data_IF_035014717154
#
_entry.id   IF_035014717154
#
_cell.length_a   1.000
_cell.length_b   1.000
_cell.length_c   1.000
_cell.angle_alpha   90.00
_cell.angle_beta   90.00
_cell.angle_gamma   90.00
#
_symmetry.space_group_name_H-M   'P 1'
#
loop_
_entity.id
_entity.type
_entity.pdbx_description
1 polymer ?
#
# COMPACT_ATOMS: atom_id res chain seq x y z
N UNK A 1 -23.28 -13.33 11.88
CA UNK A 1 -22.92 -12.40 13.15
C UNK A 1 -21.40 -12.52 13.03
N UNK A 2 -20.94 -13.78 13.33
CA UNK A 2 -19.42 -14.22 13.50
C UNK A 2 -19.32 -14.29 12.60
N UNK A 3 -19.27 -14.88 11.46
CA UNK A 3 -18.27 -14.84 10.07
C UNK A 3 -18.03 -13.64 9.80
N UNK A 4 -19.15 -12.58 9.33
CA UNK A 4 -19.03 -11.48 8.90
C UNK A 4 -17.75 -10.47 9.71
N UNK A 5 -17.98 -10.60 11.20
CA UNK A 5 -16.46 -10.14 11.34
C UNK A 5 -15.47 -10.28 11.23
N UNK A 6 -15.50 -12.08 11.26
CA UNK A 6 -13.93 -12.92 10.62
C UNK A 6 -13.35 -12.30 9.41
N UNK A 7 -14.46 -12.21 8.36
CA UNK A 7 -14.37 -11.95 7.18
C UNK A 7 -13.56 -10.48 6.60
N UNK A 8 -14.40 -9.40 7.58
CA UNK A 8 -13.88 -8.09 7.95
C UNK A 8 -12.52 -7.56 8.37
N UNK A 9 -12.40 -8.25 9.68
CA UNK A 9 -10.96 -8.24 10.43
C UNK A 9 -10.05 -9.08 9.10
N UNK A 10 -9.90 -9.94 8.29
CA UNK A 10 -9.02 -10.61 7.37
C UNK A 10 -8.97 -9.41 6.20
N UNK A 11 -10.18 -8.75 5.80
CA UNK A 11 -9.84 -7.92 5.18
C UNK A 11 -8.91 -6.58 5.13
N UNK A 12 -9.53 -6.33 6.29
CA UNK A 12 -8.36 -5.44 7.18
C UNK A 12 -7.29 -5.59 7.50
N UNK A 13 -6.67 -7.04 7.27
CA UNK A 13 -5.27 -7.27 7.59
C UNK A 13 -4.55 -7.04 6.07
N UNK A 14 -5.43 -8.06 5.00
CA UNK A 14 -4.46 -8.08 4.00
C UNK A 14 -4.32 -7.08 3.13
N UNK A 15 -5.09 -5.54 3.77
CA UNK A 15 -4.91 -4.13 3.20
C UNK A 15 -4.08 -3.32 3.75
N UNK A 16 -3.16 -4.07 5.14
CA UNK A 16 -2.35 -3.59 5.97
C UNK A 16 -0.96 -4.11 5.25
N UNK A 17 -1.50 -5.33 5.48
CA UNK A 17 0.36 -5.87 4.75
C UNK A 17 0.42 -5.47 3.65
N UNK A 18 -0.51 -5.16 2.55
CA UNK A 18 -0.04 -4.23 1.69
C UNK A 18 1.03 -2.75 1.78
N UNK A 19 0.15 -2.39 2.56
CA UNK A 19 1.06 -1.04 3.18
C UNK A 19 2.65 -1.68 3.32
N UNK A 20 2.46 -2.26 4.42
CA UNK A 20 3.66 -3.55 5.21
C UNK A 20 4.15 -3.44 4.17
N UNK A 21 4.11 -4.24 2.75
CA UNK A 21 5.27 -4.58 2.18
C UNK A 21 5.60 -3.83 0.86
N UNK A 22 4.82 -2.43 0.82
CA UNK A 22 5.13 -1.31 0.07
C UNK A 22 6.92 -0.50 0.79
N UNK A 23 6.91 -1.03 1.94
CA UNK A 23 7.90 -0.04 2.96
C UNK A 23 7.06 0.95 3.84
N UNK A 24 5.98 1.10 3.85
CA UNK A 24 5.02 2.48 4.31
C UNK A 24 4.32 2.49 5.47
N UNK A 25 4.80 1.70 6.50
CA UNK A 25 4.61 1.40 7.75
C UNK A 25 4.55 2.06 8.56
N UNK A 26 5.42 3.12 8.41
CA UNK A 26 5.78 4.53 9.28
C UNK A 26 5.02 5.81 8.58
N UNK A 27 4.70 5.68 6.95
CA UNK A 27 3.88 6.52 6.86
C UNK A 27 2.90 7.24 7.27
N UNK A 28 2.52 8.91 6.99
CA UNK A 28 1.30 9.14 7.33
C UNK A 28 0.17 9.00 6.99
N UNK A 29 -1.21 8.59 7.87
CA UNK A 29 -1.94 8.33 6.96
C UNK A 29 -3.33 8.69 6.37
N UNK A 30 -2.90 10.30 6.63
CA UNK A 30 -3.54 11.05 5.36
C UNK A 30 -3.05 11.13 4.30
N UNK A 31 -1.67 10.79 4.21
CA UNK A 31 -0.68 10.65 2.73
C UNK A 31 -1.31 9.31 2.47
N UNK A 32 -0.95 8.72 3.00
CA UNK A 32 -1.66 7.05 2.47
C UNK A 32 -2.51 7.03 1.49
N UNK A 33 -3.71 7.72 2.31
CA UNK A 33 -5.45 7.97 2.21
C UNK A 33 -5.49 8.68 1.11
N UNK A 34 -4.61 9.87 0.83
CA UNK A 34 -4.59 10.64 -0.30
C UNK A 34 -3.80 10.18 -1.67
N UNK A 35 -3.04 9.29 -1.19
CA UNK A 35 -2.82 8.49 -2.19
C UNK A 35 -3.45 7.37 -3.05
N UNK A 36 -4.08 6.23 -1.95
CA UNK A 36 -5.20 5.77 -2.14
C UNK A 36 -6.51 6.28 -3.31
N UNK A 37 -6.36 7.07 -2.37
CA UNK A 37 -7.79 8.56 -3.44
C UNK A 37 -7.40 8.59 -4.73
N UNK A 38 -6.29 9.38 -5.19
CA UNK A 38 -5.46 9.56 -6.51
C UNK A 38 -5.72 8.11 -7.54
N UNK A 39 -5.38 6.95 -6.79
CA UNK A 39 -5.43 5.74 -7.58
C UNK A 39 -6.49 5.57 -8.14
N UNK A 40 -7.99 5.68 -7.28
CA UNK A 40 -8.90 5.59 -7.96
C UNK A 40 -9.57 6.01 -8.78
N UNK A 41 -8.83 7.39 -9.73
CA UNK A 41 -8.96 7.72 -11.63
C UNK A 41 -8.68 7.29 -12.11
N UNK A 42 -7.07 6.21 -11.61
CA UNK A 42 -6.65 5.28 -12.66
C UNK A 42 -7.43 4.42 -13.64
N UNK A 43 -7.56 4.74 -14.83
CA UNK A 43 -8.30 3.90 -15.63
C UNK A 43 -8.48 2.40 -16.07
N UNK A 44 -9.27 1.63 -15.60
CA UNK A 44 -8.80 0.52 -15.50
C UNK A 44 -8.57 -0.29 -16.90
N UNK A 45 -7.58 -1.24 -16.69
CA UNK A 45 -6.83 -1.62 -18.32
C UNK A 45 -6.07 -0.30 -19.17
N UNK A 46 -6.06 0.85 -18.76
CA UNK A 46 -4.90 1.83 -18.78
C UNK A 46 -3.36 1.53 -19.27
N UNK A 47 -2.58 2.44 -19.32
CA UNK A 47 -1.07 2.05 -19.07
C UNK A 47 -0.49 2.22 -18.23
N UNK A 48 -1.14 3.25 -17.10
CA UNK A 48 -0.50 3.76 -15.63
C UNK A 48 -1.40 2.24 -15.13
N UNK A 49 -2.57 2.36 -15.24
CA UNK A 49 -3.03 0.95 -14.48
C UNK A 49 -1.81 -0.59 -14.37
N UNK A 50 -1.77 -0.96 -15.71
CA UNK A 50 -0.34 -1.92 -16.05
C UNK A 50 0.45 -1.85 -15.62
N UNK A 51 1.20 -0.86 -15.78
CA UNK A 51 2.55 -0.34 -14.94
C UNK A 51 2.34 -0.81 -13.32
N UNK A 52 1.27 -0.45 -12.67
CA UNK A 52 1.45 -0.16 -11.03
C UNK A 52 0.82 -1.42 -11.20
N UNK A 53 0.04 -2.28 -11.58
CA UNK A 53 -0.32 -3.65 -11.29
C UNK A 53 1.00 -4.84 -11.91
N UNK A 54 1.99 -4.30 -12.21
CA UNK A 54 3.13 -4.97 -12.93
C UNK A 54 3.99 -4.78 -11.65
N UNK A 55 4.80 -3.53 -11.40
CA UNK A 55 5.39 -3.30 -9.99
C UNK A 55 4.67 -4.17 -8.92
N UNK A 56 2.95 -4.07 -8.60
CA UNK A 56 2.78 -5.04 -7.54
C UNK A 56 2.74 -6.45 -7.82
N UNK A 57 2.84 -6.78 -8.61
CA UNK A 57 2.79 -8.67 -8.83
C UNK A 57 4.81 -8.42 -8.36
N UNK A 58 5.25 -8.07 -9.13
CA UNK A 58 7.07 -8.08 -8.57
C UNK A 58 7.09 -8.02 -7.13
N UNK A 59 6.73 -6.81 -6.66
CA UNK A 59 6.58 -6.61 -5.21
C UNK A 59 5.93 -7.79 -4.22
N UNK A 60 5.40 -8.48 -5.13
CA UNK A 60 4.71 -9.90 -4.51
C UNK A 60 5.55 -10.77 -4.41
N UNK A 61 6.33 -11.05 -5.39
CA UNK A 61 7.45 -12.44 -5.71
C UNK A 61 8.10 -11.66 -4.74
N UNK A 62 9.02 -10.48 -4.96
CA UNK A 62 9.87 -10.75 -4.25
C UNK A 62 10.25 -10.75 -2.57
N UNK A 63 11.33 -11.35 -1.80
CA UNK A 63 11.50 -11.83 -0.81
C UNK A 63 11.21 -10.33 0.17
N UNK A 64 10.52 -10.41 1.36
CA UNK A 64 10.86 -9.40 1.94
C UNK A 64 11.44 -8.35 2.27
N UNK A 65 11.80 -7.39 1.32
CA UNK A 65 13.37 -6.50 0.87
C UNK A 65 13.37 -6.24 2.40
N UNK A 66 14.96 -6.47 2.95
CA UNK A 66 15.51 -5.68 3.74
C UNK A 66 15.48 -4.52 4.43
N UNK A 67 15.01 -3.99 5.96
CA UNK A 67 14.68 -2.88 6.18
C UNK A 67 15.14 -1.46 5.93
N UNK A 68 16.40 -1.83 4.73
CA UNK A 68 17.48 -0.98 4.85
C UNK A 68 16.98 -0.07 2.93
N UNK A 69 15.99 -0.23 2.48
CA UNK A 69 15.19 0.34 1.32
C UNK A 69 15.08 1.87 1.84
N UNK A 70 15.11 2.98 0.45
CA UNK A 70 14.80 4.53 1.31
C UNK A 70 13.56 4.33 1.79
N UNK A 71 13.64 4.44 2.89
CA UNK A 71 12.07 4.90 3.99
C UNK A 71 11.94 6.44 3.52
N UNK A 72 10.59 6.07 3.08
CA UNK A 72 10.16 7.67 3.14
C UNK A 72 10.12 8.15 4.81
N UNK A 73 11.26 8.68 5.22
CA UNK A 73 11.18 9.27 6.79
C UNK A 73 10.57 10.92 6.04
N UNK A 74 9.32 10.56 6.70
CA UNK A 74 8.72 12.25 6.76
C UNK A 74 9.53 12.73 7.88
N UNK A 75 9.77 13.81 7.45
CA UNK A 75 10.80 14.40 8.06
C UNK A 75 10.27 15.41 8.65
N UNK A 76 10.05 15.37 10.09
CA UNK A 76 8.78 17.11 10.64
C UNK A 76 9.70 17.73 10.65
N UNK A 77 9.98 18.12 9.84
CA UNK A 77 10.41 19.77 8.90
C UNK A 77 9.58 21.08 8.88
N UNK A 78 7.94 20.91 9.53
CA UNK A 78 7.72 22.21 8.93
C UNK A 78 7.69 22.85 10.54
N UNK A 79 7.79 23.93 10.59
CA UNK A 79 7.79 25.09 11.63
C UNK A 79 7.05 26.14 11.31
#
# INVERSE_FOLDING_TARGET
>A
MTADRKKQAREKFLLGGIVVKAGLSTADRAFLLGGLIELTRVIAGSAEHRRLRDIGKEAFKAPSLNPSSPRVEENAGWR
#
